data_IF_009787576832
#
_entry.id   IF_009787576832
#
_cell.length_a   1.000
_cell.length_b   1.000
_cell.length_c   1.000
_cell.angle_alpha   90.00
_cell.angle_beta   90.00
_cell.angle_gamma   90.00
#
_symmetry.space_group_name_H-M   'P 1'
#
loop_
_entity.id
_entity.type
_entity.pdbx_description
1 polymer ?
#
# COMPACT_ATOMS: atom_id res chain seq x y z
N UNK A 1 -1.58 -11.64 3.64
CA UNK A 1 -0.77 -10.17 2.32
C UNK A 1 -0.92 -10.69 0.87
N UNK A 2 -0.28 -11.50 0.40
CA UNK A 2 -0.23 -11.96 -0.88
C UNK A 2 -1.49 -11.99 -1.80
N UNK A 3 -2.16 -12.77 -1.35
CA UNK A 3 -3.72 -13.31 -2.13
C UNK A 3 -4.86 -12.19 -1.84
N UNK A 4 -4.63 -11.02 -1.20
CA UNK A 4 -5.44 -10.31 -1.00
C UNK A 4 -4.76 -8.79 -2.11
N UNK A 5 -3.04 -8.94 -2.10
CA UNK A 5 -2.68 -8.32 -3.35
C UNK A 5 -3.27 -8.29 -4.41
N UNK A 6 -2.98 -9.70 -5.15
CA UNK A 6 -3.09 -10.44 -6.17
C UNK A 6 -4.46 -10.32 -6.19
N UNK A 7 -5.35 -10.29 -5.88
CA UNK A 7 -7.23 -10.01 -6.08
C UNK A 7 -7.26 -8.26 -6.29
N UNK A 8 -6.44 -7.54 -5.06
CA UNK A 8 -6.67 -6.05 -5.59
C UNK A 8 -6.55 -5.92 -6.98
N UNK A 9 -5.11 -6.64 -7.65
CA UNK A 9 -4.72 -5.90 -9.34
C UNK A 9 -5.73 -6.57 -10.12
N UNK A 10 -5.85 -7.87 -9.89
CA UNK A 10 -6.90 -8.31 -10.55
C UNK A 10 -8.43 -7.67 -10.72
N UNK A 11 -8.62 -7.28 -9.53
CA UNK A 11 -9.90 -6.82 -9.03
C UNK A 11 -9.85 -4.86 -10.15
N UNK A 12 -8.81 -4.71 -10.60
CA UNK A 12 -8.04 -3.53 -11.06
C UNK A 12 -8.22 -3.89 -12.83
N UNK A 13 -7.43 -4.27 -12.88
CA UNK A 13 -7.60 -4.89 -14.35
C UNK A 13 -8.44 -5.03 -15.29
N UNK A 14 -9.92 -5.58 -14.11
CA UNK A 14 -11.27 -5.64 -14.54
C UNK A 14 -11.74 -4.60 -14.92
N UNK A 15 -11.62 -3.68 -14.03
CA UNK A 15 -12.25 -1.80 -14.06
C UNK A 15 -11.90 -1.97 -15.39
N UNK A 16 -11.06 -2.27 -16.59
CA UNK A 16 -10.23 -1.39 -17.27
C UNK A 16 -10.78 -2.43 -19.05
N UNK A 17 -11.25 -3.79 -18.26
CA UNK A 17 -11.35 -4.79 -19.91
C UNK A 17 -12.44 -4.23 -20.67
N UNK A 18 -13.72 -3.57 -19.88
CA UNK A 18 -15.03 -3.38 -20.79
C UNK A 18 -15.78 -1.98 -20.00
N UNK A 19 -16.07 -1.10 -20.88
CA UNK A 19 -16.93 -0.03 -20.05
C UNK A 19 -18.42 -0.80 -19.83
N UNK A 20 -18.52 -1.36 -18.27
CA UNK A 20 -19.68 -1.93 -17.41
C UNK A 20 -19.91 -1.72 -16.55
N UNK A 21 -21.14 -0.65 -15.97
CA UNK A 21 -21.25 -0.36 -14.56
C UNK A 21 -21.14 -1.80 -13.62
N UNK A 22 -21.51 -2.65 -13.64
CA UNK A 22 -21.72 -4.01 -12.76
C UNK A 22 -20.14 -4.32 -12.76
N UNK A 23 -19.80 -4.38 -14.31
CA UNK A 23 -18.33 -5.16 -13.76
C UNK A 23 -17.24 -3.87 -12.95
N UNK A 24 -17.41 -3.04 -12.88
CA UNK A 24 -16.67 -1.64 -12.27
C UNK A 24 -17.62 -1.36 -10.51
N UNK A 25 -18.46 -1.87 -10.45
CA UNK A 25 -19.05 -1.95 -9.52
C UNK A 25 -18.75 -3.13 -8.43
N UNK A 26 -18.66 -4.24 -9.19
CA UNK A 26 -18.11 -5.87 -8.47
C UNK A 26 -16.32 -5.66 -8.37
N UNK A 27 -16.07 -5.07 -9.22
CA UNK A 27 -14.17 -4.59 -8.77
C UNK A 27 -13.98 -3.56 -8.02
N UNK A 28 -14.88 -2.72 -7.77
CA UNK A 28 -14.54 -1.35 -6.49
C UNK A 28 -14.99 -2.66 -5.39
N UNK A 29 -16.08 -3.29 -5.12
CA UNK A 29 -16.57 -3.70 -4.00
C UNK A 29 -15.52 -5.07 -3.62
N UNK A 30 -14.89 -5.67 -4.96
CA UNK A 30 -13.66 -6.80 -4.27
C UNK A 30 -12.50 -5.37 -3.48
N UNK A 31 -12.49 -3.93 -4.36
CA UNK A 31 -11.50 -3.30 -3.93
C UNK A 31 -11.36 -2.99 -2.25
N UNK A 32 -12.50 -2.81 -2.00
CA UNK A 32 -13.11 -2.08 -1.03
C UNK A 32 -13.31 -2.88 0.06
N UNK A 33 -13.25 -4.36 -0.13
CA UNK A 33 -13.27 -5.57 0.64
C UNK A 33 -11.63 -6.12 1.18
N UNK A 34 -10.82 -6.04 0.10
CA UNK A 34 -9.58 -6.81 0.49
C UNK A 34 -8.00 -5.59 0.52
N UNK A 35 -8.22 -4.93 0.30
CA UNK A 35 -7.64 -3.44 0.63
C UNK A 35 -7.41 -3.35 2.25
N UNK A 36 -8.45 -3.06 3.48
CA UNK A 36 -8.25 -3.06 4.86
C UNK A 36 -7.07 -4.99 5.23
N UNK A 37 -7.87 -5.83 4.45
CA UNK A 37 -7.24 -7.06 4.59
C UNK A 37 -5.68 -6.89 4.67
N UNK A 38 -5.32 -6.02 3.21
CA UNK A 38 -3.85 -6.50 2.85
C UNK A 38 -3.32 -5.49 3.99
N UNK A 39 -3.66 -4.72 4.38
CA UNK A 39 -3.56 -3.38 5.16
C UNK A 39 -2.61 -3.53 6.68
N UNK A 40 -4.13 -4.28 7.01
CA UNK A 40 -3.85 -5.44 8.39
C UNK A 40 -2.98 -5.91 8.97
N UNK A 41 -3.19 -6.99 7.71
CA UNK A 41 -1.60 -8.37 7.56
C UNK A 41 -0.41 -7.29 7.58
N UNK A 42 -0.24 -6.26 6.74
CA UNK A 42 0.95 -5.35 6.47
C UNK A 42 1.35 -4.49 8.47
N UNK A 43 0.43 -4.25 8.78
CA UNK A 43 0.70 -3.74 10.08
C UNK A 43 1.02 -4.21 10.95
N UNK A 44 0.07 -5.61 11.30
CA UNK A 44 0.83 -6.40 11.95
C UNK A 44 1.79 -7.06 11.51
N UNK A 45 2.71 -7.40 10.33
CA UNK A 45 3.79 -7.71 10.23
C UNK A 45 5.52 -6.83 11.08
N UNK A 46 4.38 -5.78 10.35
CA UNK A 46 5.12 -4.19 10.78
C UNK A 46 5.35 -3.97 12.30
N UNK A 47 4.43 -4.09 13.60
CA UNK A 47 3.83 -4.16 14.56
C UNK A 47 5.11 -5.36 15.17
N UNK A 48 4.98 -6.59 14.97
CA UNK A 48 6.09 -7.14 15.25
C UNK A 48 7.14 -7.22 15.58
N UNK A 49 7.54 -6.85 14.03
CA UNK A 49 9.21 -7.13 13.58
C UNK A 49 9.79 -6.09 14.12
N UNK A 50 9.31 -4.75 14.07
CA UNK A 50 9.82 -3.18 14.46
C UNK A 50 10.01 -2.94 16.25
N UNK A 51 11.63 -2.78 16.30
CA UNK A 51 11.36 -2.20 18.24
C UNK A 51 10.26 -0.89 18.13
N UNK A 52 9.71 -0.94 19.37
CA UNK A 52 9.30 -0.02 19.86
C UNK A 52 9.84 1.16 19.87
N UNK A 53 11.34 1.76 20.03
CA UNK A 53 11.65 2.90 20.42
C UNK A 53 11.99 3.03 19.15
N UNK A 54 11.96 2.86 18.27
CA UNK A 54 12.11 3.59 16.39
C UNK A 54 10.53 3.12 16.33
N UNK A 55 9.25 2.59 16.31
CA UNK A 55 8.47 1.99 16.06
C UNK A 55 7.83 3.85 15.52
N UNK A 56 7.29 4.51 16.30
CA UNK A 56 7.25 5.94 15.76
C UNK A 56 7.83 6.53 14.59
N UNK A 57 8.93 5.97 14.15
CA UNK A 57 9.80 6.63 13.16
C UNK A 57 9.90 6.22 11.93
N UNK A 58 9.47 4.44 12.07
CA UNK A 58 9.47 3.78 10.87
C UNK A 58 7.84 3.55 10.27
N UNK A 59 6.99 4.02 11.42
CA UNK A 59 5.58 4.49 10.59
C UNK A 59 5.03 5.68 10.38
N UNK A 60 5.77 6.59 11.29
CA UNK A 60 5.77 8.03 10.43
C UNK A 60 6.00 8.09 8.66
N UNK A 61 7.43 7.51 8.84
CA UNK A 61 7.82 7.04 6.98
C UNK A 61 7.62 6.63 6.20
N UNK A 62 6.73 5.58 6.73
CA UNK A 62 5.57 4.54 5.97
C UNK A 62 4.13 5.56 5.43
N UNK A 63 3.87 6.36 6.45
CA UNK A 63 2.55 6.80 6.34
C UNK A 63 2.99 8.11 5.58
N UNK A 64 4.43 8.89 5.42
CA UNK A 64 4.58 9.75 4.75
C UNK A 64 4.56 9.23 3.20
N UNK A 65 5.44 8.23 2.70
CA UNK A 65 5.21 7.75 1.45
C UNK A 65 3.68 7.63 0.63
N UNK A 66 3.37 6.67 1.76
CA UNK A 66 1.85 6.38 1.26
C UNK A 66 0.96 7.36 0.75
N UNK A 67 1.12 9.26 1.80
CA UNK A 67 0.71 10.12 1.65
C UNK A 67 0.92 10.34 0.01
N UNK A 68 2.25 10.43 -0.07
CA UNK A 68 2.37 11.18 -1.30
C UNK A 68 2.32 10.54 -2.24
N UNK A 69 2.30 9.25 -2.49
CA UNK A 69 1.94 8.88 -3.68
C UNK A 69 0.24 8.86 -4.44
N UNK A 70 -0.49 9.17 -3.44
CA UNK A 70 -1.67 9.75 -3.98
C UNK A 70 -1.95 10.91 -4.61
N UNK A 71 -1.09 12.07 -4.42
CA UNK A 71 -1.14 13.27 -5.31
C UNK A 71 -0.42 13.00 -6.09
N UNK A 72 0.54 12.27 -6.38
CA UNK A 72 1.44 11.79 -7.38
C UNK A 72 0.86 11.35 -8.84
N UNK A 73 0.24 10.71 -8.08
CA UNK A 73 -1.05 9.28 -8.80
C UNK A 73 -1.76 10.39 -9.44
N UNK A 74 -2.73 11.33 -9.02
CA UNK A 74 -3.30 12.06 -9.67
C UNK A 74 -2.58 13.17 -10.63
N UNK A 75 -1.90 13.75 -10.15
CA UNK A 75 -1.19 14.54 -10.90
C UNK A 75 -0.74 13.94 -12.44
N UNK A 76 -0.13 12.46 -12.73
CA UNK A 76 0.40 11.54 -13.69
C UNK A 76 -0.90 10.99 -14.25
N UNK A 77 -1.56 10.39 -13.82
CA UNK A 77 -2.95 9.40 -14.07
C UNK A 77 -3.67 10.24 -15.82
N UNK A 78 -3.75 12.07 -15.05
CA UNK A 78 -4.67 12.62 -16.50
C UNK A 78 -3.71 12.59 -17.94
N UNK A 79 -2.32 12.89 -17.94
CA UNK A 79 -1.57 12.84 -19.00
C UNK A 79 -1.14 11.82 -19.67
N UNK A 80 -1.00 10.93 -18.67
CA UNK A 80 -0.63 9.52 -18.88
C UNK A 80 -1.84 8.34 -19.65
N UNK A 81 -3.05 8.84 -19.24
CA UNK A 81 -4.42 8.56 -20.08
C UNK A 81 -4.31 9.20 -21.22
N UNK A 82 -4.74 10.33 -21.26
CA UNK A 82 -5.19 11.21 -22.65
C UNK A 82 -4.18 11.32 -23.25
N UNK A 83 -2.65 11.48 -23.15
CA UNK A 83 -1.74 11.57 -24.14
C UNK A 83 -0.57 10.74 -24.27
N UNK A 84 -0.82 9.43 -23.83
CA UNK A 84 -0.07 8.35 -24.01
C UNK A 84 -0.87 7.38 -24.37
N UNK A 85 -1.76 6.89 -23.46
CA UNK A 85 -3.03 5.72 -23.65
C UNK A 85 -3.97 5.85 -24.53
N UNK A 86 -4.51 7.10 -24.64
CA UNK A 86 -5.73 7.52 -25.62
C UNK A 86 -5.46 7.45 -27.29
N UNK A 87 -3.91 8.09 -27.18
CA UNK A 87 -3.78 8.48 -28.66
C UNK A 87 -3.13 6.67 -29.29
N UNK A 88 -2.80 5.87 -28.17
CA UNK A 88 -2.19 4.49 -28.78
C UNK A 88 -3.36 3.64 -28.84
N UNK A 89 -4.48 3.60 -27.71
CA UNK A 89 -6.03 3.09 -28.50
C UNK A 89 -6.93 3.57 -29.10
N UNK A 90 -6.48 4.85 -30.03
CA UNK A 90 -7.09 5.48 -31.07
C UNK A 90 -7.16 4.37 -32.48
N UNK A 91 -7.99 4.55 -33.17
CA UNK A 91 -7.92 4.23 -34.39
C UNK A 91 -7.06 4.22 -35.34
N UNK A 92 -6.39 3.00 -35.51
CA UNK A 92 -5.18 2.88 -36.45
C UNK A 92 -4.05 3.24 -35.55
N UNK A 93 -4.12 3.14 -34.38
CA UNK A 93 -3.21 3.04 -33.24
C UNK A 93 -2.20 2.30 -32.88
N UNK A 94 -0.71 2.56 -32.30
CA UNK A 94 0.41 1.27 -32.18
C UNK A 94 -0.32 0.43 -31.53
N UNK A 95 -1.88 0.28 -30.29
CA UNK A 95 -2.18 -0.55 -29.79
C UNK A 95 -3.21 -1.33 -29.94
N UNK A 96 -4.15 -0.92 -31.07
CA UNK A 96 -5.00 -1.21 -31.80
C UNK A 96 -5.09 -2.37 -32.30
N UNK A 97 -3.89 -2.87 -33.14
CA UNK A 97 -3.98 -4.03 -33.65
C UNK A 97 -3.82 -5.18 -32.63
N UNK A 98 -3.54 -4.92 -31.46
CA UNK A 98 -3.02 -5.52 -30.41
C UNK A 98 -3.91 -6.37 -29.07
N UNK A 99 -3.02 -5.17 -28.10
CA UNK A 99 -4.57 -4.82 -26.98
C UNK A 99 -5.49 -4.38 -27.18
N UNK A 100 -6.04 -3.46 -28.21
CA UNK A 100 -7.17 -3.51 -28.98
C UNK A 100 -7.81 -3.63 -28.98
N UNK A 101 -7.27 -5.14 -29.65
CA UNK A 101 -8.63 -6.00 -30.01
C UNK A 101 -9.33 -6.66 -28.96
N UNK A 102 -8.57 -6.38 -27.50
CA UNK A 102 -9.12 -7.56 -26.25
C UNK A 102 -10.24 -6.21 -26.00
N UNK A 103 -9.73 -5.09 -25.48
CA UNK A 103 -10.10 -3.89 -24.61
C UNK A 103 -11.29 -2.78 -25.18
N UNK A 104 -10.83 -3.37 -26.61
CA UNK A 104 -11.35 -1.90 -27.21
C UNK A 104 -10.35 -0.74 -28.21
N UNK A 105 -10.91 0.18 -29.14
CA UNK A 105 -10.48 0.84 -29.80
C UNK A 105 -11.35 2.07 -29.27
N UNK A 106 -10.80 3.23 -29.24
CA UNK A 106 -11.84 4.63 -29.18
C UNK A 106 -11.50 5.34 -28.06
N UNK A 107 -12.77 6.43 -27.82
CA UNK A 107 -12.62 7.19 -27.25
C UNK A 107 -12.86 6.79 -25.24
N UNK A 108 -11.92 7.47 -24.23
CA UNK A 108 -12.05 6.55 -22.90
C UNK A 108 -11.61 5.20 -23.30
N UNK A 109 -10.54 4.47 -23.90
CA UNK A 109 -10.09 3.63 -23.75
C UNK A 109 -8.62 3.57 -23.46
N UNK A 110 -7.95 5.21 -23.00
CA UNK A 110 -6.60 5.16 -22.31
C UNK A 110 -6.84 4.59 -21.17
N UNK A 111 -7.98 5.37 -20.15
CA UNK A 111 -8.50 5.45 -18.80
C UNK A 111 -8.41 3.54 -18.76
N UNK A 112 -9.11 2.89 -19.21
CA UNK A 112 -9.32 1.14 -19.55
C UNK A 112 -8.08 0.96 -19.21
N UNK A 113 -7.42 1.10 -20.49
CA UNK A 113 -5.81 0.53 -20.30
C UNK A 113 -4.99 1.03 -19.12
N UNK A 114 -5.17 2.00 -18.74
CA UNK A 114 -4.53 2.50 -17.81
C UNK A 114 -4.38 1.48 -15.83
N UNK A 115 -5.77 1.24 -16.32
CA UNK A 115 -6.33 0.21 -15.05
C UNK A 115 -5.80 -1.23 -14.69
N UNK A 116 -6.07 -1.02 -16.26
CA UNK A 116 -5.14 -3.18 -16.48
C UNK A 116 -3.26 -2.72 -16.15
N UNK A 117 -2.84 -1.65 -16.83
CA UNK A 117 -1.36 -1.78 -16.62
C UNK A 117 -1.36 -1.75 -14.98
N UNK A 118 -2.21 -0.54 -14.39
CA UNK A 118 -2.05 -0.44 -12.86
C UNK A 118 -2.41 -2.00 -11.86
N UNK A 119 -3.61 -2.95 -12.62
CA UNK A 119 -3.58 -4.05 -12.06
C UNK A 119 -2.32 -4.95 -12.22
N UNK A 120 -1.94 -5.36 -13.26
CA UNK A 120 -0.83 -5.85 -13.66
C UNK A 120 0.53 -5.61 -13.06
N UNK A 121 0.96 -4.40 -12.72
CA UNK A 121 1.96 -3.56 -12.08
C UNK A 121 1.76 -4.68 -10.43
N UNK A 122 0.39 -4.19 -9.57
CA UNK A 122 0.24 -4.35 -8.71
C UNK A 122 0.44 -6.54 -8.71
N UNK A 123 -0.23 -7.05 -9.24
CA UNK A 123 0.10 -8.31 -9.17
C UNK A 123 1.38 -8.79 -9.45
N UNK A 124 2.27 -8.04 -10.10
CA UNK A 124 3.48 -7.80 -10.68
C UNK A 124 4.49 -7.80 -9.44
N UNK A 125 4.36 -6.60 -8.91
CA UNK A 125 4.84 -6.85 -7.21
C UNK A 125 4.51 -7.42 -6.12
N UNK A 126 3.09 -7.93 -5.72
CA UNK A 126 2.82 -8.96 -4.89
C UNK A 126 3.63 -10.20 -5.20
N UNK A 127 3.66 -10.66 -6.85
CA UNK A 127 4.99 -12.31 -6.85
C UNK A 127 6.31 -11.47 -6.86
N UNK A 128 6.61 -10.32 -7.01
CA UNK A 128 8.29 -10.04 -6.99
C UNK A 128 8.08 -10.44 -5.58
N UNK A 129 7.28 -9.70 -4.37
CA UNK A 129 7.42 -10.11 -3.16
C UNK A 129 7.34 -11.44 -2.23
N UNK A 130 6.44 -12.06 -3.32
CA UNK A 130 6.39 -13.39 -2.63
C UNK A 130 7.68 -14.45 -3.28
N UNK A 131 8.47 -13.86 -4.21
CA UNK A 131 9.23 -14.62 -4.87
C UNK A 131 11.07 -14.42 -4.07
N UNK A 132 10.78 -12.81 -3.67
CA UNK A 132 12.00 -12.82 -2.31
C UNK A 132 11.96 -13.75 -1.16
N UNK A 133 12.89 -14.19 -0.99
CA UNK A 133 13.15 -15.36 0.19
C UNK A 133 12.91 -14.41 1.72
N UNK A 134 13.61 -13.38 1.28
CA UNK A 134 13.46 -13.00 3.00
C UNK A 134 12.12 -12.13 3.32
N UNK A 135 11.37 -11.56 2.13
CA UNK A 135 10.10 -10.83 2.51
C UNK A 135 9.07 -12.15 2.81
N UNK A 136 9.47 -13.17 2.67
CA UNK A 136 8.46 -15.02 2.78
C UNK A 136 8.55 -15.46 3.35
N UNK A 137 9.98 -15.19 4.49
CA UNK A 137 10.23 -15.95 5.51
C UNK A 137 10.61 -14.33 6.93
N UNK A 138 9.89 -13.70 6.77
CA UNK A 138 10.41 -12.33 7.50
C UNK A 138 9.66 -12.93 9.25
N UNK A 139 8.79 -13.49 9.02
CA UNK A 139 8.35 -13.88 9.88
C UNK A 139 8.93 -14.96 10.84
N UNK A 140 9.65 -15.51 10.11
CA UNK A 140 10.40 -16.50 10.62
C UNK A 140 11.60 -16.59 11.21
N UNK A 141 12.65 -15.48 10.21
CA UNK A 141 13.57 -15.17 10.23
C UNK A 141 14.56 -14.19 11.13
N UNK A 142 13.38 -12.96 12.11
CA UNK A 142 13.43 -12.23 13.06
C UNK A 142 12.34 -12.61 14.09
N UNK A 143 13.05 -12.58 15.26
CA UNK A 143 12.25 -12.67 16.36
C UNK A 143 11.18 -11.14 16.53
N UNK A 144 10.03 -12.06 16.95
CA UNK A 144 8.92 -11.08 17.13
C UNK A 144 9.37 -10.23 18.67
N UNK A 145 9.51 -8.83 18.33
CA UNK A 145 9.30 -8.29 19.71
C UNK A 145 8.22 -8.63 20.97
N UNK A 146 8.28 -9.27 21.65
CA UNK A 146 7.11 -9.17 22.82
C UNK A 146 7.63 -8.59 24.28
N UNK A 147 6.65 -8.53 24.99
CA UNK A 147 6.77 -7.76 26.36
C UNK A 147 7.70 -8.21 27.07
N UNK A 148 8.22 -9.40 27.16
CA UNK A 148 9.56 -9.84 27.84
C UNK A 148 10.71 -9.04 27.50
N UNK A 149 10.95 -8.83 26.29
CA UNK A 149 12.33 -8.46 25.81
C UNK A 149 11.97 -6.82 26.14
N UNK A 150 11.38 -6.12 26.45
CA UNK A 150 10.92 -4.90 27.06
C UNK A 150 11.76 -4.75 28.55
N UNK A 151 12.75 -4.48 28.52
CA UNK A 151 13.43 -4.19 30.11
C UNK A 151 12.59 -2.76 30.85
N UNK A 152 12.20 -3.79 31.90
CA UNK A 152 11.42 -2.73 32.90
C UNK A 152 12.12 -1.32 33.04
N UNK A 153 10.99 -0.15 32.27
CA UNK A 153 11.49 0.79 32.17
C UNK A 153 11.45 1.52 34.00
N UNK A 154 12.69 1.53 34.61
CA UNK A 154 12.87 1.48 35.81
C UNK A 154 12.31 3.26 36.52
N UNK A 155 11.10 2.85 36.47
CA UNK A 155 9.64 4.37 37.22
C UNK A 155 10.61 4.39 38.66
N UNK A 156 11.75 4.10 39.00
CA UNK A 156 12.07 4.70 40.52
C UNK A 156 12.53 5.89 40.11
N UNK A 157 11.53 6.63 40.99
CA UNK A 157 11.93 8.21 40.69
C UNK A 157 13.63 8.33 41.05
N UNK A 158 13.90 8.97 40.72
CA UNK A 158 15.43 9.65 41.13
C UNK A 158 15.72 10.29 42.24
N UNK A 159 16.05 9.49 43.51
CA UNK A 159 16.10 10.19 44.72
C UNK A 159 16.49 11.66 44.54
N UNK A 160 17.10 11.87 44.01
CA UNK A 160 17.77 13.67 43.92
C UNK A 160 16.29 14.63 43.64
N UNK A 161 15.12 13.37 42.77
CA UNK A 161 14.32 14.58 42.59
C UNK A 161 12.75 14.50 43.07
N UNK A 162 13.01 13.51 43.75
CA UNK A 162 12.02 13.27 45.04
C UNK A 162 12.70 14.02 46.33
N UNK A 163 14.13 14.29 46.56
CA UNK A 163 14.69 14.99 47.32
C UNK A 163 14.34 16.54 47.12
N UNK A 164 14.18 16.77 45.87
CA UNK A 164 14.22 18.18 45.54
C UNK A 164 12.74 18.95 45.81
N UNK A 165 11.82 18.00 45.54
CA UNK A 165 10.35 18.52 45.80
C UNK A 165 10.22 18.08 47.04
N UNK A 166 10.90 17.32 47.83
CA UNK A 166 10.63 17.59 49.37
C UNK A 166 11.36 18.93 50.24
N UNK A 167 12.65 19.53 49.71
CA UNK A 167 12.99 20.57 49.95
C UNK A 167 12.25 21.56 49.50
N UNK A 168 11.41 21.84 48.82
CA UNK A 168 10.49 23.44 47.67
C UNK A 168 9.07 22.64 47.38
N UNK A 169 7.98 22.84 48.51
CA UNK A 169 7.12 22.46 48.25
C UNK A 169 6.79 23.91 47.22
N UNK A 170 6.24 23.84 46.29
CA UNK A 170 5.71 24.93 45.97
C UNK A 170 4.87 25.76 46.73
N UNK A 171 5.36 27.23 46.85
CA UNK A 171 4.33 27.95 47.31
C UNK A 171 3.21 28.83 46.57
N UNK A 172 2.07 28.85 47.14
CA UNK A 172 1.13 29.13 46.57
C UNK A 172 1.01 30.45 46.46
#
# INVERSE_FOLDING_TARGET
LYLSGIILGLSLGLVGLRPSIVLVTIAAAAVMFFLPIGNASSQAIWQSKVEPDIQGKVFAVRRLIAQIAGPVAIIASGPLADRVFEPLLAEGGALAGTVGRVIGTGPGRGIGFLFIVLGTLAIASTLVLMADPHVRNVEDELPDVTPADLEPVDVTPDPAAVHEAATHPAEG
#
